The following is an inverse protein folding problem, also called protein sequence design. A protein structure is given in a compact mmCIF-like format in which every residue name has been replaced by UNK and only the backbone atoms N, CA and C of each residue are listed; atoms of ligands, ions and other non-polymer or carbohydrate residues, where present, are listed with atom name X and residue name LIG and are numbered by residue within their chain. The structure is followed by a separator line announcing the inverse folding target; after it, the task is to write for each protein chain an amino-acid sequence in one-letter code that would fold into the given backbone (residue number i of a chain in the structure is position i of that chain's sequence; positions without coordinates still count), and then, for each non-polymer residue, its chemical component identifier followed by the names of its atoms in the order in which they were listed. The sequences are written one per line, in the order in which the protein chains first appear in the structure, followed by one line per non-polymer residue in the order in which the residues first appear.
data_IF_088555989037
#
_entry.id   IF_088555989037
#
_cell.length_a   1.000
_cell.length_b   1.000
_cell.length_c   1.000
_cell.angle_alpha   90.00
_cell.angle_beta   90.00
_cell.angle_gamma   90.00
#
_symmetry.space_group_name_H-M   'P 1'
#
loop_
_entity.id
_entity.type
_entity.pdbx_description
1 polymer ?
#
# COMPACT_ATOMS: atom_id res chain seq x y z
N UNK A 1 -78.46 -4.69 67.33
CA UNK A 1 -79.40 -4.75 66.13
C UNK A 1 -78.29 -4.05 64.87
N UNK A 2 -78.69 -4.15 64.20
CA UNK A 2 -78.06 -3.78 62.80
C UNK A 2 -77.00 -3.40 62.33
N UNK A 3 -76.30 -4.70 61.71
CA UNK A 3 -75.89 -4.67 60.08
C UNK A 3 -75.66 -2.69 59.44
N UNK A 4 -74.22 -2.59 58.91
CA UNK A 4 -74.37 -2.21 57.53
C UNK A 4 -72.58 -2.27 57.23
N UNK A 5 -72.54 -2.72 56.05
CA UNK A 5 -71.17 -2.68 55.24
C UNK A 5 -71.19 -1.79 54.71
N UNK A 6 -69.95 -0.97 54.59
CA UNK A 6 -69.50 -0.76 53.25
C UNK A 6 -67.96 -0.31 53.10
N UNK A 7 -67.17 -0.92 51.63
CA UNK A 7 -65.90 -1.09 51.45
C UNK A 7 -65.39 0.65 51.37
N UNK A 8 -63.92 0.52 51.44
CA UNK A 8 -63.23 1.13 50.19
C UNK A 8 -61.86 0.68 50.01
N UNK A 9 -61.42 0.76 48.75
CA UNK A 9 -60.36 0.06 48.65
C UNK A 9 -58.89 0.33 49.56
N UNK A 10 -57.51 -0.22 49.01
CA UNK A 10 -56.33 -0.65 49.36
C UNK A 10 -55.56 0.28 48.23
N UNK A 11 -54.28 0.50 48.54
CA UNK A 11 -53.63 0.83 48.00
C UNK A 11 -51.72 1.21 48.28
N UNK A 12 -51.09 0.11 48.03
CA UNK A 12 -50.07 -0.24 48.92
C UNK A 12 -48.81 -0.04 47.80
N UNK A 13 -47.89 0.73 48.08
CA UNK A 13 -46.67 1.53 47.74
C UNK A 13 -45.59 0.22 47.45
N UNK A 14 -45.53 -0.24 46.43
CA UNK A 14 -44.56 -1.29 46.17
C UNK A 14 -43.61 -0.34 44.97
N UNK A 15 -42.43 -0.34 45.40
CA UNK A 15 -41.30 0.21 44.62
C UNK A 15 -40.74 -1.11 43.71
N UNK A 16 -41.23 -0.54 42.64
CA UNK A 16 -40.20 -1.79 41.47
C UNK A 16 -38.71 -0.83 41.24
N UNK A 17 -37.89 -1.93 41.69
CA UNK A 17 -36.83 -1.85 41.23
C UNK A 17 -37.03 -2.44 40.07
N UNK A 18 -36.67 -2.47 38.86
CA UNK A 18 -36.65 -2.97 37.65
C UNK A 18 -35.43 -3.34 37.28
N UNK A 19 -35.41 -4.23 36.56
CA UNK A 19 -34.01 -4.97 36.47
C UNK A 19 -33.14 -3.93 35.31
N UNK A 20 -32.01 -3.96 35.43
CA UNK A 20 -31.19 -3.39 34.11
C UNK A 20 -31.53 -4.33 33.06
N UNK A 21 -31.99 -3.52 31.65
CA UNK A 21 -32.06 -4.31 30.71
C UNK A 21 -30.94 -4.26 29.87
N UNK A 22 -30.44 -5.67 29.88
CA UNK A 22 -29.17 -5.57 29.04
C UNK A 22 -29.47 -4.86 28.02
N UNK A 23 -27.95 -4.47 27.34
CA UNK A 23 -28.39 -3.04 26.01
C UNK A 23 -28.38 -4.25 24.88
N UNK A 24 -29.94 -4.33 23.56
CA UNK A 24 -29.44 -5.07 22.95
C UNK A 24 -29.10 -4.54 21.44
N UNK A 25 -27.94 -3.30 21.84
CA UNK A 25 -27.51 -2.69 20.50
C UNK A 25 -26.58 -3.99 20.40
N UNK A 26 -25.55 -4.44 21.15
CA UNK A 26 -24.00 -4.75 20.73
C UNK A 26 -24.39 -6.37 20.20
N UNK A 27 -25.04 -7.00 20.41
CA UNK A 27 -24.95 -8.62 19.57
C UNK A 27 -25.99 -8.15 18.10
N UNK A 28 -26.48 -6.54 17.91
CA UNK A 28 -26.96 -6.70 16.80
C UNK A 28 -25.66 -6.56 15.75
N UNK A 29 -24.68 -5.92 16.09
CA UNK A 29 -23.85 -4.84 15.42
C UNK A 29 -22.67 -6.02 14.82
N UNK A 30 -22.68 -6.86 15.46
CA UNK A 30 -21.25 -7.72 15.38
C UNK A 30 -21.42 -8.43 14.32
N UNK A 31 -20.48 -8.61 13.01
CA UNK A 31 -20.72 -9.63 11.84
C UNK A 31 -22.01 -8.76 11.08
N UNK A 32 -22.81 -7.52 11.05
CA UNK A 32 -23.15 -6.91 10.00
C UNK A 32 -22.36 -6.35 9.18
N UNK A 33 -22.62 -6.36 8.03
CA UNK A 33 -21.88 -5.38 6.56
C UNK A 33 -21.89 -4.33 7.04
N UNK A 34 -21.08 -3.74 6.15
CA UNK A 34 -20.87 -2.46 6.57
C UNK A 34 -19.85 -2.00 4.98
N UNK A 35 -20.00 -0.28 4.87
CA UNK A 35 -19.92 0.26 3.33
C UNK A 35 -18.71 0.54 3.21
N UNK A 36 -17.50 1.16 4.68
CA UNK A 36 -16.69 1.68 4.53
C UNK A 36 -15.58 1.18 5.51
N UNK A 37 -14.18 0.76 5.20
CA UNK A 37 -13.36 -0.11 6.39
C UNK A 37 -13.49 1.35 6.89
N UNK A 38 -13.18 1.20 8.47
CA UNK A 38 -12.48 1.84 9.46
C UNK A 38 -13.75 2.91 9.64
N UNK A 39 -15.09 2.61 9.05
CA UNK A 39 -16.17 3.06 9.85
C UNK A 39 -16.62 2.65 11.60
N UNK A 40 -17.17 3.37 12.17
CA UNK A 40 -17.33 3.67 13.62
C UNK A 40 -18.84 3.04 13.67
N UNK A 41 -19.52 2.51 14.70
CA UNK A 41 -20.49 2.36 15.31
C UNK A 41 -20.00 2.27 16.96
N UNK A 42 -21.68 3.07 17.36
CA UNK A 42 -21.79 3.15 18.42
C UNK A 42 -22.15 1.83 18.95
N UNK A 43 -21.92 0.64 20.19
CA UNK A 43 -22.39 -0.55 20.51
C UNK A 43 -23.43 0.05 21.61
N UNK A 44 -22.94 0.96 22.22
CA UNK A 44 -23.63 1.19 23.23
C UNK A 44 -22.88 1.11 24.68
N UNK A 45 -23.39 1.51 26.11
CA UNK A 45 -22.39 1.68 26.86
C UNK A 45 -20.99 2.83 27.27
N UNK A 46 -20.64 3.55 25.96
CA UNK A 46 -19.37 4.21 25.42
C UNK A 46 -18.49 3.53 24.89
N UNK A 47 -18.90 1.79 24.53
CA UNK A 47 -18.22 0.92 23.27
C UNK A 47 -18.15 1.28 21.94
N UNK A 48 -17.47 1.04 21.13
CA UNK A 48 -17.71 1.14 19.80
C UNK A 48 -17.17 0.23 18.85
N UNK A 49 -17.63 -0.63 17.81
CA UNK A 49 -17.13 -1.12 17.11
C UNK A 49 -16.56 -0.70 15.27
N UNK A 50 -15.48 -1.38 15.24
CA UNK A 50 -14.69 -0.58 14.04
C UNK A 50 -15.39 -1.56 12.51
N UNK A 51 -15.44 -1.06 11.42
CA UNK A 51 -16.01 -1.65 10.29
C UNK A 51 -14.48 -2.42 9.57
N UNK A 52 -14.12 -3.54 9.15
CA UNK A 52 -12.64 -4.27 8.48
C UNK A 52 -13.33 -5.33 7.83
N UNK A 53 -12.28 -5.67 6.98
CA UNK A 53 -12.14 -7.23 6.81
C UNK A 53 -11.99 -7.99 7.99
N UNK A 54 -12.20 -9.44 7.58
CA UNK A 54 -11.64 -10.58 8.12
C UNK A 54 -11.49 -11.49 7.05
N UNK A 55 -9.92 -12.15 7.50
CA UNK A 55 -9.11 -12.85 6.98
C UNK A 55 -9.53 -14.19 5.96
N UNK A 56 -10.76 -14.36 5.77
CA UNK A 56 -11.27 -15.02 5.18
C UNK A 56 -13.08 -14.39 4.29
N UNK A 57 -12.56 -13.20 3.69
CA UNK A 57 -13.55 -12.53 3.43
C UNK A 57 -13.31 -11.33 3.10
N UNK A 58 -13.12 -10.44 1.45
CA UNK A 58 -13.75 -9.19 1.17
C UNK A 58 -14.75 -8.53 1.45
N UNK A 59 -15.55 -9.01 2.20
CA UNK A 59 -16.64 -8.15 2.55
C UNK A 59 -16.18 -7.60 3.95
N UNK A 60 -16.90 -6.41 4.01
CA UNK A 60 -16.48 -5.61 5.11
C UNK A 60 -17.17 -5.94 6.36
N UNK A 61 -17.37 -5.98 7.52
CA UNK A 61 -18.01 -6.04 8.99
C UNK A 61 -17.47 -5.66 9.56
N UNK A 62 -18.62 -4.91 10.60
CA UNK A 62 -18.26 -4.38 12.28
C UNK A 62 -17.89 -5.69 13.01
N UNK A 63 -16.88 -5.53 13.72
CA UNK A 63 -15.94 -6.55 14.49
C UNK A 63 -17.48 -6.32 15.88
N UNK A 64 -16.22 -6.91 16.69
CA UNK A 64 -16.43 -6.96 18.30
C UNK A 64 -16.49 -5.38 19.14
N UNK A 65 -17.65 -5.16 19.64
CA UNK A 65 -17.38 -3.95 20.61
C UNK A 65 -16.43 -3.95 21.34
N UNK A 66 -16.07 -2.73 21.10
CA UNK A 66 -14.44 -2.69 21.73
C UNK A 66 -14.96 -1.36 23.24
N UNK A 67 -14.47 -1.38 24.52
CA UNK A 67 -14.16 -0.52 25.23
C UNK A 67 -13.28 0.65 24.93
N UNK A 68 -13.37 1.77 25.43
CA UNK A 68 -12.17 3.11 24.78
C UNK A 68 -11.01 2.11 25.43
N UNK A 69 -10.78 1.60 26.87
CA UNK A 69 -9.70 0.84 27.61
C UNK A 69 -8.94 -0.63 26.81
N UNK A 70 -9.79 -0.96 25.59
CA UNK A 70 -9.42 -2.23 25.04
C UNK A 70 -8.93 -1.38 23.76
N UNK A 71 -9.15 -0.16 23.43
CA UNK A 71 -8.21 0.46 22.02
C UNK A 71 -7.23 0.85 22.06
N UNK A 72 -5.55 0.28 21.23
CA UNK A 72 -4.61 0.53 21.68
C UNK A 72 -4.34 2.28 21.12
N UNK A 73 -5.22 1.86 19.79
CA UNK A 73 -4.83 3.13 18.79
C UNK A 73 -6.04 4.02 18.06
N UNK A 74 -5.84 4.89 17.62
CA UNK A 74 -6.78 5.35 16.75
C UNK A 74 -6.58 5.27 15.21
N UNK A 75 -7.59 4.50 14.63
CA UNK A 75 -7.28 4.11 13.45
C UNK A 75 -7.13 5.32 12.41
N UNK A 76 -5.83 5.11 11.85
CA UNK A 76 -5.01 6.19 11.06
C UNK A 76 -3.82 7.10 11.66
N UNK A 77 -4.26 6.80 12.60
CA UNK A 77 -3.03 7.22 13.71
C UNK A 77 -1.24 7.35 13.13
N UNK A 78 -0.44 7.57 13.24
CA UNK A 78 0.74 7.68 12.64
C UNK A 78 1.84 7.84 13.78
N UNK A 79 2.60 7.04 14.63
CA UNK A 79 3.96 7.22 14.97
C UNK A 79 5.35 6.79 14.28
N UNK A 80 6.10 8.07 14.79
CA UNK A 80 8.01 7.61 14.57
C UNK A 80 8.37 6.75 15.71
N UNK A 81 8.65 5.64 15.18
CA UNK A 81 9.88 4.63 15.76
C UNK A 81 10.82 5.29 15.59
N UNK A 82 11.32 5.98 15.08
CA UNK A 82 12.57 6.66 14.95
C UNK A 82 13.67 6.51 14.16
N UNK A 83 14.30 7.45 13.39
CA UNK A 83 15.30 7.54 12.73
C UNK A 83 15.85 6.23 12.03
N UNK A 84 16.01 5.89 10.60
CA UNK A 84 16.53 4.83 10.00
C UNK A 84 18.43 4.90 10.19
N UNK A 85 19.02 4.08 10.22
CA UNK A 85 19.93 3.86 10.60
C UNK A 85 21.48 4.32 9.40
N UNK A 86 20.72 4.39 7.96
CA UNK A 86 21.54 4.41 6.96
C UNK A 86 20.63 5.72 6.36
N UNK A 87 21.62 6.91 6.27
CA UNK A 87 21.42 8.00 5.93
C UNK A 87 20.73 8.47 5.04
N UNK A 88 20.98 7.59 3.61
CA UNK A 88 20.53 7.62 2.59
C UNK A 88 19.35 7.15 2.73
N UNK A 89 19.00 6.26 3.07
CA UNK A 89 17.48 5.88 3.36
C UNK A 89 16.76 6.68 4.63
N UNK A 90 17.18 7.34 5.23
CA UNK A 90 16.67 8.18 6.13
C UNK A 90 16.07 9.93 5.23
N UNK A 91 17.23 9.95 4.18
CA UNK A 91 16.71 10.96 3.46
C UNK A 91 15.91 10.61 2.45
N UNK A 92 15.32 9.63 2.24
CA UNK A 92 14.45 9.46 0.92
C UNK A 92 12.96 8.87 1.57
N UNK A 93 13.18 8.22 2.87
CA UNK A 93 11.95 7.56 3.35
C UNK A 93 11.59 8.06 4.70
N UNK A 94 12.23 8.67 5.33
CA UNK A 94 12.05 9.58 6.82
C UNK A 94 12.56 8.69 7.67
N UNK A 95 11.48 8.21 8.99
CA UNK A 95 11.90 7.48 9.75
C UNK A 95 10.80 6.10 9.94
N UNK A 96 11.22 5.31 10.75
CA UNK A 96 10.44 4.52 11.02
C UNK A 96 9.16 4.67 11.54
N UNK A 97 7.99 4.13 10.44
CA UNK A 97 6.46 4.98 10.94
C UNK A 97 5.64 3.08 11.97
N UNK A 98 4.93 3.19 12.49
CA UNK A 98 3.97 2.58 12.68
C UNK A 98 2.75 3.23 12.41
N UNK A 99 1.89 2.41 12.08
CA UNK A 99 0.12 3.59 11.68
C UNK A 99 -0.61 2.49 12.15
N UNK A 100 -1.81 3.17 13.10
CA UNK A 100 -2.95 2.44 13.33
C UNK A 100 -4.08 1.85 12.41
N UNK A 101 -3.95 0.83 12.72
CA UNK A 101 -5.06 -0.35 11.25
C UNK A 101 -6.07 -0.73 12.15
N UNK A 102 -7.06 -1.04 11.34
CA UNK A 102 -8.25 -2.24 11.57
C UNK A 102 -8.42 -3.32 11.13
N UNK A 103 -7.89 -4.63 12.27
CA UNK A 103 -7.62 -5.36 11.52
C UNK A 103 -9.20 -6.89 12.00
N UNK A 104 -9.89 -7.40 11.63
CA UNK A 104 -11.16 -8.07 12.44
C UNK A 104 -11.71 -7.26 13.40
N UNK A 105 -11.98 -5.99 13.04
CA UNK A 105 -12.60 -5.00 13.49
C UNK A 105 -11.75 -4.28 15.06
N UNK A 106 -10.17 -4.66 14.91
CA UNK A 106 -9.59 -3.97 15.91
C UNK A 106 -8.77 -3.34 15.46
N UNK A 107 -8.34 -2.02 16.24
CA UNK A 107 -7.37 -1.25 16.15
C UNK A 107 -6.00 -1.81 16.39
N UNK A 108 -4.86 -1.71 15.43
CA UNK A 108 -3.66 -2.67 16.42
C UNK A 108 -2.88 -1.27 15.30
N UNK A 109 -1.44 -1.34 16.12
CA UNK A 109 -0.08 -0.92 15.35
C UNK A 109 0.26 -1.77 14.54
N UNK A 110 0.58 -1.18 13.21
CA UNK A 110 1.04 -1.84 12.09
C UNK A 110 2.42 -1.16 11.53
N UNK A 111 3.73 -1.70 11.97
CA UNK A 111 4.80 -1.39 11.16
C UNK A 111 4.47 -0.93 9.83
N UNK A 112 4.17 0.45 9.46
CA UNK A 112 4.41 1.43 8.21
C UNK A 112 5.78 1.76 7.49
N UNK A 113 6.16 0.79 7.06
CA UNK A 113 7.58 0.65 6.61
C UNK A 113 7.36 0.66 5.18
N UNK A 114 6.61 2.26 4.74
CA UNK A 114 6.29 2.36 3.41
C UNK A 114 7.38 3.40 2.53
N UNK A 115 8.75 2.86 2.34
CA UNK A 115 9.69 2.37 1.81
C UNK A 115 10.05 2.12 0.33
N UNK A 116 8.73 2.11 -0.11
CA UNK A 116 8.56 1.54 -1.38
C UNK A 116 9.33 2.09 -2.78
N UNK A 117 10.24 1.14 -3.29
CA UNK A 117 11.45 2.17 -4.47
C UNK A 117 11.00 0.80 -5.25
N UNK A 118 9.77 1.26 -6.44
CA UNK A 118 9.92 0.62 -7.79
C UNK A 118 10.78 1.26 -8.51
N UNK A 119 11.24 0.14 -9.67
CA UNK A 119 12.28 0.41 -10.31
C UNK A 119 11.53 1.25 -11.80
N UNK A 120 12.03 1.93 -12.01
CA UNK A 120 11.76 3.19 -13.41
C UNK A 120 12.14 3.26 -14.12
N UNK A 121 12.29 3.47 -15.97
CA UNK A 121 12.89 4.24 -16.67
C UNK A 121 12.69 5.67 -17.26
N UNK A 122 13.23 6.06 -17.51
CA UNK A 122 13.58 7.54 -18.69
C UNK A 122 14.63 7.23 -19.40
N UNK A 123 13.58 7.37 -20.92
CA UNK A 123 14.59 7.20 -22.18
C UNK A 123 15.07 8.36 -22.10
N UNK A 124 15.45 9.48 -22.11
CA UNK A 124 15.81 10.87 -22.78
C UNK A 124 17.23 10.56 -21.55
N UNK A 125 18.04 11.16 -22.70
CA UNK A 125 19.53 11.73 -22.11
C UNK A 125 19.46 13.41 -21.62
N UNK A 126 18.63 13.79 -21.46
CA UNK A 126 18.45 15.51 -21.17
C UNK A 126 19.11 15.57 -19.76
N UNK A 127 20.14 16.51 -19.83
CA UNK A 127 20.90 16.78 -18.81
C UNK A 127 20.07 17.01 -17.62
N UNK A 128 20.46 15.85 -16.26
CA UNK A 128 19.36 15.72 -15.04
C UNK A 128 19.47 16.99 -14.55
N UNK A 129 18.32 17.91 -14.61
CA UNK A 129 17.87 18.35 -13.11
C UNK A 129 16.73 17.47 -12.64
N UNK A 130 16.64 17.31 -11.22
CA UNK A 130 16.15 16.68 -10.34
C UNK A 130 14.52 16.64 -10.53
N UNK A 131 13.86 17.73 -11.01
CA UNK A 131 12.83 17.17 -11.74
C UNK A 131 12.37 16.95 -13.14
N UNK A 132 13.58 16.15 -13.93
CA UNK A 132 13.62 15.92 -15.46
C UNK A 132 13.69 14.74 -15.07
N UNK A 133 14.20 14.04 -14.10
CA UNK A 133 14.60 12.66 -13.88
C UNK A 133 12.86 11.44 -14.26
N UNK A 134 12.21 12.11 -13.43
CA UNK A 134 11.05 11.00 -13.77
C UNK A 134 9.90 12.54 -13.87
N UNK A 135 8.96 11.85 -14.01
CA UNK A 135 7.70 12.56 -14.43
C UNK A 135 6.03 11.74 -13.97
N UNK A 136 5.77 12.40 -13.33
CA UNK A 136 4.32 11.64 -12.40
C UNK A 136 3.22 12.40 -12.27
N UNK A 137 1.66 11.91 -12.33
CA UNK A 137 0.95 12.31 -12.35
C UNK A 137 0.53 12.62 -10.97
N UNK A 138 0.10 13.34 -10.21
CA UNK A 138 -0.18 13.51 -8.74
C UNK A 138 -1.51 12.89 -8.75
N UNK A 139 -1.25 12.25 -7.45
CA UNK A 139 -2.14 10.86 -7.04
C UNK A 139 -3.79 11.45 -6.63
N UNK A 140 -3.79 12.83 -6.73
CA UNK A 140 -5.45 13.13 -7.17
C UNK A 140 -6.05 13.31 -8.07
N UNK A 141 -5.16 13.31 -9.32
CA UNK A 141 -5.33 13.50 -10.91
C UNK A 141 -5.63 12.05 -11.61
N UNK A 142 -5.04 10.84 -10.56
CA UNK A 142 -5.86 9.39 -11.40
C UNK A 142 -6.50 8.92 -10.59
N UNK A 143 -7.73 7.69 -11.37
CA UNK A 143 -8.91 7.34 -10.70
C UNK A 143 -8.65 6.79 -9.70
N UNK A 144 -10.18 6.38 -9.09
CA UNK A 144 -9.75 5.82 -7.58
C UNK A 144 -9.61 4.31 -7.55
N UNK A 145 -8.95 4.24 -8.88
CA UNK A 145 -8.28 2.68 -8.84
C UNK A 145 -6.95 2.65 -8.00
N UNK A 146 -6.62 1.75 -7.30
CA UNK A 146 -5.97 1.47 -6.64
C UNK A 146 -5.18 0.05 -6.82
N UNK A 147 -3.70 0.65 -6.97
CA UNK A 147 -2.65 -0.14 -7.33
C UNK A 147 -1.74 -0.17 -5.92
N UNK A 148 -1.51 -1.37 -5.77
CA UNK A 148 -1.05 -1.53 -4.26
C UNK A 148 0.97 -2.34 -4.47
N UNK A 149 1.49 -0.94 -4.52
CA UNK A 149 2.98 -1.35 -4.88
C UNK A 149 4.19 -1.92 -4.33
N UNK A 150 3.33 -1.80 -2.55
CA UNK A 150 4.37 -2.37 -1.95
C UNK A 150 4.22 -4.09 -1.53
N UNK A 151 3.49 -4.38 -2.47
CA UNK A 151 3.06 -5.80 -2.21
C UNK A 151 3.48 -6.73 -0.99
N UNK A 152 2.74 -6.04 0.06
CA UNK A 152 2.37 -6.43 1.44
C UNK A 152 0.91 -5.83 1.91
N UNK A 153 0.26 -6.65 3.15
CA UNK A 153 -0.51 -5.55 3.26
C UNK A 153 -0.33 -4.65 4.20
N UNK A 154 -1.48 -3.47 3.87
CA UNK A 154 -1.42 -1.74 4.48
C UNK A 154 -0.53 -0.98 3.92
N UNK A 155 0.20 -1.43 2.86
CA UNK A 155 0.86 -0.67 2.34
C UNK A 155 0.43 0.24 1.23
N UNK A 156 0.73 1.67 0.88
CA UNK A 156 0.06 2.54 0.83
C UNK A 156 0.04 2.60 -1.04
N UNK A 157 -1.45 2.91 -0.96
CA UNK A 157 -1.93 2.84 -2.64
C UNK A 157 -2.19 4.12 -3.00
N UNK A 158 -2.06 5.22 -2.15
CA UNK A 158 -2.22 6.97 -2.92
C UNK A 158 -0.91 7.48 -3.00
N UNK A 159 -0.35 7.08 -3.88
CA UNK A 159 0.98 7.71 -4.75
C UNK A 159 0.93 8.34 -5.53
N UNK A 160 1.43 9.21 -6.08
CA UNK A 160 2.15 9.89 -7.26
C UNK A 160 2.19 8.51 -8.30
N UNK A 161 1.74 8.64 -9.35
CA UNK A 161 1.76 7.80 -10.57
C UNK A 161 3.08 8.10 -11.65
N UNK A 162 3.90 6.99 -12.15
CA UNK A 162 4.57 7.27 -13.10
C UNK A 162 3.50 7.86 -14.66
N UNK A 163 4.27 8.56 -15.53
CA UNK A 163 3.56 8.94 -16.88
C UNK A 163 4.07 7.51 -17.72
N UNK A 164 3.50 7.69 -18.47
CA UNK A 164 3.85 6.71 -19.31
C UNK A 164 5.36 6.70 -20.51
N UNK A 165 5.98 8.02 -19.86
CA UNK A 165 7.25 8.68 -20.49
C UNK A 165 8.58 8.12 -19.65
N UNK A 166 7.79 7.78 -18.32
CA UNK A 166 8.27 6.83 -16.98
C UNK A 166 8.18 5.69 -16.71
N UNK A 167 7.81 4.60 -17.64
CA UNK A 167 7.34 3.19 -16.97
C UNK A 167 8.28 2.38 -16.04
N UNK A 168 7.35 1.42 -15.27
CA UNK A 168 7.64 0.72 -14.76
C UNK A 168 8.65 -0.46 -15.59
N UNK A 169 9.99 -1.19 -14.69
CA UNK A 169 10.33 -2.31 -14.86
C UNK A 169 9.63 -3.20 -14.32
N UNK A 170 9.21 -4.00 -15.14
CA UNK A 170 8.09 -5.60 -14.45
C UNK A 170 8.32 -6.58 -15.15
N UNK A 171 7.68 -7.61 -14.63
CA UNK A 171 7.99 -9.25 -15.00
C UNK A 171 6.80 -9.62 -14.71
N UNK A 172 5.66 -10.19 -15.46
CA UNK A 172 4.31 -11.25 -15.92
C UNK A 172 5.20 -12.49 -14.80
N UNK A 173 4.36 -12.26 -13.58
CA UNK A 173 5.44 -13.57 -12.82
C UNK A 173 4.46 -14.65 -12.60
N UNK A 174 3.01 -14.69 -12.61
CA UNK A 174 1.99 -15.63 -12.68
C UNK A 174 1.48 -16.11 -14.20
N UNK A 175 1.53 -15.51 -14.93
CA UNK A 175 1.85 -15.58 -16.63
C UNK A 175 -0.01 -15.19 -17.44
N UNK A 176 -0.57 -14.42 -16.23
CA UNK A 176 -1.68 -13.88 -16.64
C UNK A 176 -2.03 -13.03 -17.70
N UNK A 177 -1.45 -12.47 -18.51
CA UNK A 177 -1.00 -11.11 -18.57
C UNK A 177 -1.10 -9.88 -18.52
N UNK A 178 -0.78 -9.47 -17.46
CA UNK A 178 -0.95 -9.16 -16.47
C UNK A 178 -0.37 -7.98 -15.82
N UNK A 179 0.25 -7.16 -15.22
CA UNK A 179 0.62 -6.99 -13.75
C UNK A 179 0.23 -6.52 -13.37
N UNK A 180 -0.73 -6.93 -12.10
CA UNK A 180 -1.71 -6.77 -11.20
C UNK A 180 -1.00 -6.43 -9.83
N UNK A 181 -0.18 -6.96 -9.54
CA UNK A 181 0.52 -7.04 -7.90
C UNK A 181 1.76 -6.08 -8.13
N UNK A 182 2.08 -5.57 -7.08
CA UNK A 182 3.57 -5.01 -6.79
C UNK A 182 4.61 -5.51 -6.67
N UNK A 183 4.37 -6.99 -6.56
CA UNK A 183 5.85 -8.05 -6.46
C UNK A 183 5.72 -8.59 -7.99
N UNK A 184 4.91 -7.93 -9.08
CA UNK A 184 5.90 -8.16 -10.39
C UNK A 184 6.15 -7.24 -11.01
N UNK A 185 6.15 -5.97 -10.54
CA UNK A 185 7.31 -5.04 -10.61
C UNK A 185 8.99 -5.15 -9.60
N UNK A 186 9.32 -4.40 -10.58
CA UNK A 186 10.99 -4.58 -9.54
C UNK A 186 11.36 -3.51 -8.58
N UNK A 187 11.35 -3.46 -7.83
CA UNK A 187 11.86 -2.43 -6.36
C UNK A 187 11.92 -3.36 -5.00
N UNK A 188 11.71 -2.26 -3.84
CA UNK A 188 11.36 -3.40 -2.71
C UNK A 188 10.67 -4.16 -2.80
N UNK A 189 9.55 -4.19 -3.04
CA UNK A 189 8.79 -5.05 -3.20
C UNK A 189 8.26 -6.71 -3.59
N UNK A 190 9.69 -6.21 -4.41
CA UNK A 190 10.76 -7.84 -5.07
C UNK A 190 10.60 -8.92 -3.92
N UNK A 191 10.32 -10.12 -4.06
CA UNK A 191 11.08 -11.18 -3.28
C UNK A 191 11.65 -12.12 -4.00
N UNK A 192 13.05 -11.92 -3.33
CA UNK A 192 14.35 -12.37 -4.07
C UNK A 192 14.33 -14.31 -3.60
N UNK A 193 15.24 -14.73 -4.51
CA UNK A 193 15.11 -16.47 -4.04
C UNK A 193 14.96 -17.08 -2.79
N UNK A 194 15.51 -15.96 -1.78
CA UNK A 194 15.65 -16.64 -0.79
C UNK A 194 14.14 -16.44 0.58
N UNK A 195 13.26 -15.87 -0.18
CA UNK A 195 12.10 -15.66 0.25
C UNK A 195 12.07 -14.26 1.04
N UNK A 196 13.36 -13.38 0.94
CA UNK A 196 13.56 -12.27 1.63
C UNK A 196 12.96 -11.19 0.48
N UNK A 197 12.51 -10.04 0.67
CA UNK A 197 12.53 -8.31 0.24
C UNK A 197 13.92 -8.24 -0.65
N UNK A 198 14.07 -7.66 -1.64
CA UNK A 198 14.70 -6.99 -2.16
C UNK A 198 15.11 -5.61 -1.59
N UNK A 199 16.33 -5.13 -0.85
CA UNK A 199 16.80 -3.55 -0.11
C UNK A 199 16.26 -2.53 -1.07
N UNK A 200 16.29 -2.76 -2.47
CA UNK A 200 16.19 -1.85 -3.72
C UNK A 200 16.45 -2.46 -5.07
N UNK A 201 15.55 -1.60 -5.89
CA UNK A 201 14.90 -2.47 -7.39
C UNK A 201 16.20 -2.95 -8.24
N UNK A 202 17.86 -2.39 -7.82
CA UNK A 202 18.93 -2.91 -8.76
C UNK A 202 19.17 -4.30 -8.25
N UNK A 203 19.17 -4.15 -6.70
CA UNK A 203 18.99 -5.79 -5.98
C UNK A 203 17.66 -6.82 -6.57
N UNK A 204 16.64 -6.14 -6.36
CA UNK A 204 15.81 -6.96 -7.44
C UNK A 204 16.27 -7.57 -8.62
N UNK A 205 16.93 -6.21 -9.80
CA UNK A 205 17.34 -6.34 -11.04
C UNK A 205 17.86 -7.84 -11.11
N UNK A 206 19.03 -7.58 -10.03
CA UNK A 206 20.46 -8.49 -10.11
C UNK A 206 20.14 -9.93 -10.16
N UNK A 207 18.80 -10.21 -9.88
CA UNK A 207 18.31 -11.72 -9.88
C UNK A 207 18.18 -12.06 -11.49
N UNK A 208 18.55 -11.68 -12.28
CA UNK A 208 18.06 -12.00 -13.58
C UNK A 208 19.30 -11.39 -14.26
N UNK A 209 20.23 -11.42 -13.40
CA UNK A 209 22.00 -11.28 -14.44
C UNK A 209 22.23 -12.94 -13.64
N UNK A 210 21.55 -13.67 -14.95
CA UNK A 210 22.09 -15.14 -14.61
C UNK A 210 23.64 -15.64 -14.61
N UNK A 211 24.46 -14.30 -15.53
CA UNK A 211 25.68 -14.99 -16.09
C UNK A 211 27.23 -14.37 -15.06
N UNK A 212 26.44 -13.35 -14.29
CA UNK A 212 27.05 -12.45 -13.26
C UNK A 212 28.10 -11.22 -13.78
N UNK A 213 27.40 -10.87 -14.53
CA UNK A 213 28.31 -9.69 -15.28
C UNK A 213 28.12 -8.04 -15.00
N UNK A 214 27.15 -7.94 -14.18
CA UNK A 214 26.86 -6.97 -13.75
C UNK A 214 25.49 -5.83 -15.21
N UNK A 215 25.09 -7.03 -15.97
CA UNK A 215 24.25 -6.30 -16.66
C UNK A 215 22.90 -7.51 -16.95
N UNK A 216 21.63 -6.74 -17.13
CA UNK A 216 21.17 -8.05 -17.44
C UNK A 216 20.42 -7.47 -18.95
N UNK A 217 20.63 -8.65 -19.56
CA UNK A 217 20.83 -8.14 -21.58
C UNK A 217 20.36 -9.83 -22.18
N UNK A 218 20.70 -9.52 -23.49
CA UNK A 218 20.10 -11.05 -24.11
C UNK A 218 20.80 -12.50 -23.88
N UNK A 219 22.02 -11.98 -22.82
CA UNK A 219 22.48 -13.39 -22.72
C UNK A 219 22.22 -14.08 -21.26
N UNK A 220 21.42 -13.28 -20.82
CA UNK A 220 20.78 -13.63 -19.69
C UNK A 220 19.24 -14.51 -20.36
N UNK A 221 19.38 -15.96 -19.67
CA UNK A 221 17.68 -16.63 -20.13
C UNK A 221 16.87 -15.84 -19.80
N UNK A 222 16.37 -15.03 -18.79
CA UNK A 222 14.89 -14.66 -18.45
C UNK A 222 15.05 -12.75 -19.21
N UNK A 223 15.76 -12.38 -19.92
CA UNK A 223 16.17 -11.04 -20.47
C UNK A 223 14.74 -11.12 -20.87
N UNK A 224 14.13 -11.64 -21.55
CA UNK A 224 12.72 -11.76 -22.82
C UNK A 224 11.21 -11.82 -21.82
N UNK A 225 11.86 -12.18 -20.38
CA UNK A 225 10.48 -11.70 -19.37
C UNK A 225 10.30 -10.40 -19.09
N UNK A 226 11.12 -9.74 -19.10
CA UNK A 226 11.23 -8.20 -18.89
C UNK A 226 10.26 -7.08 -20.05
N UNK A 227 9.27 -6.61 -19.08
CA UNK A 227 8.61 -5.76 -19.74
C UNK A 227 8.62 -4.20 -18.86
N UNK A 228 8.21 -3.33 -20.13
CA UNK A 228 7.71 -2.12 -20.05
C UNK A 228 6.23 -1.93 -19.55
N UNK A 229 6.13 -1.51 -18.46
CA UNK A 229 4.38 -0.86 -18.14
C UNK A 229 4.55 0.23 -18.32
N UNK A 230 3.58 1.03 -19.51
CA UNK A 230 3.63 2.16 -19.99
C UNK A 230 2.11 2.44 -19.42
N UNK A 231 1.17 2.91 -18.60
CA UNK A 231 0.40 3.37 -17.90
C UNK A 231 -0.29 4.50 -18.98
N UNK A 232 -1.03 4.48 -19.88
CA UNK A 232 -1.02 5.62 -21.28
C UNK A 232 -2.20 6.19 -20.61
N UNK A 233 -3.26 5.83 -20.02
CA UNK A 233 -4.60 6.47 -19.84
C UNK A 233 -4.62 6.85 -18.07
N UNK A 234 -3.33 6.05 -17.55
CA UNK A 234 -3.22 6.71 -16.04
C UNK A 234 -4.60 5.71 -14.90
N UNK A 235 -4.69 4.69 -15.38
CA UNK A 235 -5.84 3.78 -14.55
C UNK A 235 -5.36 3.22 -13.52
N UNK A 236 -4.25 3.03 -13.75
CA UNK A 236 -3.49 2.05 -12.36
C UNK A 236 -3.58 0.65 -12.57
N UNK A 237 -4.24 0.41 -13.82
CA UNK A 237 -4.53 -1.18 -14.54
C UNK A 237 -3.74 -1.85 -15.51
N UNK A 238 -2.69 -2.54 -15.89
CA UNK A 238 -1.82 -3.44 -16.60
C UNK A 238 -2.55 -3.68 -17.81
N UNK A 239 -3.04 -3.33 -18.73
CA UNK A 239 -3.65 -3.96 -20.35
C UNK A 239 -2.24 -4.10 -21.60
N UNK A 240 -2.92 -4.74 -21.85
CA UNK A 240 -1.85 -5.67 -23.05
C UNK A 240 -1.53 -4.44 -23.72
N UNK A 241 -1.92 -3.62 -24.10
CA UNK A 241 -1.44 -2.71 -25.21
C UNK A 241 -0.96 -1.84 -24.54
N UNK A 242 -0.37 -1.77 -23.34
CA UNK A 242 0.50 -0.95 -22.05
C UNK A 242 1.60 -1.89 -21.71
N UNK A 243 1.88 -3.03 -22.08
CA UNK A 243 3.21 -3.87 -21.93
C UNK A 243 3.65 -3.78 -23.05
N UNK A 244 4.87 -3.20 -23.48
CA UNK A 244 6.04 -3.49 -24.00
C UNK A 244 7.50 -4.14 -23.75
N UNK A 245 7.52 -5.54 -24.44
CA UNK A 245 9.19 -5.91 -23.80
C UNK A 245 10.12 -5.62 -23.98
N UNK A 246 11.03 -5.66 -23.56
CA UNK A 246 12.54 -4.20 -23.03
C UNK A 246 13.33 -4.27 -24.58
N UNK A 247 13.19 -5.29 -25.18
CA UNK A 247 13.79 -5.80 -26.85
C UNK A 247 13.02 -4.51 -27.75
N UNK A 248 11.34 -4.82 -27.52
CA UNK A 248 10.77 -4.24 -28.42
C UNK A 248 11.29 -2.68 -27.93
N UNK A 249 11.11 -2.20 -27.31
CA UNK A 249 11.57 -0.61 -26.96
C UNK A 249 13.07 -0.52 -27.07
N UNK A 250 13.63 -1.42 -27.81
CA UNK A 250 14.88 -0.97 -27.63
C UNK A 250 16.16 -1.51 -27.38
N UNK A 251 15.94 -1.65 -25.99
CA UNK A 251 16.95 -1.51 -24.21
C UNK A 251 17.54 -2.69 -24.85
N UNK A 252 19.27 -2.75 -24.95
CA UNK A 252 19.99 -3.54 -25.02
C UNK A 252 20.44 -4.35 -24.20
N UNK A 253 21.02 -3.69 -22.78
CA UNK A 253 20.94 -3.80 -21.41
C UNK A 253 20.70 -3.28 -20.34
N UNK A 254 20.77 -3.58 -19.01
CA UNK A 254 20.17 -3.11 -18.18
C UNK A 254 21.57 -3.18 -16.94
N UNK A 255 22.12 -1.98 -16.23
CA UNK A 255 22.79 -2.31 -15.28
C UNK A 255 22.02 -2.81 -13.81
N UNK A 256 22.55 -3.61 -12.89
CA UNK A 256 22.41 -4.28 -11.88
C UNK A 256 22.91 -3.41 -10.74
N UNK A 257 23.07 -2.07 -10.88
CA UNK A 257 23.22 -1.44 -9.52
C UNK A 257 23.47 -0.12 -10.42
N UNK A 258 23.53 0.89 -9.42
CA UNK A 258 23.41 2.25 -9.48
C UNK A 258 24.70 3.05 -8.78
N UNK A 259 24.10 4.35 -8.24
CA UNK A 259 24.46 5.07 -8.01
C UNK A 259 23.40 5.99 -6.82
N UNK A 260 23.70 6.05 -5.66
CA UNK A 260 23.06 6.83 -4.55
C UNK A 260 22.63 8.17 -5.09
N UNK A 261 21.36 8.65 -5.78
CA UNK A 261 20.93 9.68 -6.08
C UNK A 261 19.46 10.44 -5.63
N UNK A 262 20.11 11.35 -4.17
CA UNK A 262 18.86 11.95 -3.90
C UNK A 262 18.15 12.95 -4.22
N UNK A 263 17.38 13.08 -5.48
CA UNK A 263 17.09 13.60 -6.01
C UNK A 263 15.12 13.97 -6.08
N UNK A 264 14.87 14.69 -5.14
CA UNK A 264 13.19 14.72 -4.63
C UNK A 264 12.35 15.44 -5.18
N UNK A 265 11.49 15.70 -5.79
CA UNK A 265 10.07 16.61 -6.05
C UNK A 265 9.54 17.27 -4.86
N UNK A 266 8.94 18.38 -5.33
CA UNK A 266 8.28 19.48 -4.05
C UNK A 266 7.02 18.18 -3.50
N UNK A 267 6.58 17.35 -4.29
CA UNK A 267 5.79 16.41 -3.77
C UNK A 267 6.16 15.27 -2.47
N UNK A 268 7.37 15.22 -2.82
CA UNK A 268 8.25 13.87 -1.83
C UNK A 268 8.73 12.96 -2.54
N UNK A 269 8.27 13.07 -3.47
CA UNK A 269 8.75 11.77 -5.01
C UNK A 269 10.18 11.98 -4.79
N UNK A 270 11.14 10.66 -5.05
CA UNK A 270 12.82 11.17 -4.53
C UNK A 270 13.17 10.24 -5.98
N UNK A 271 14.33 10.14 -6.68
CA UNK A 271 14.92 9.34 -7.41
C UNK A 271 15.66 8.83 -6.19
N UNK A 272 16.01 7.70 -5.81
CA UNK A 272 17.07 7.25 -4.37
C UNK A 272 18.24 6.83 -5.42
N UNK A 273 17.88 5.94 -6.17
CA UNK A 273 18.94 5.12 -6.73
C UNK A 273 19.11 5.60 -8.50
N UNK A 274 20.07 5.38 -9.41
CA UNK A 274 20.14 5.99 -10.86
C UNK A 274 21.40 4.99 -11.21
N UNK A 275 21.12 4.53 -12.63
CA UNK A 275 21.76 3.44 -13.07
C UNK A 275 21.65 4.71 -14.82
N UNK A 276 22.62 4.33 -15.52
CA UNK A 276 22.35 4.24 -16.57
C UNK A 276 22.24 2.97 -18.05
N UNK A 277 21.49 3.39 -18.66
CA UNK A 277 21.12 2.26 -19.75
C UNK A 277 21.65 2.66 -21.45
N UNK A 278 21.98 1.50 -22.40
CA UNK A 278 21.35 1.45 -23.71
C UNK A 278 20.53 1.59 -24.36
N UNK A 279 19.71 2.11 -24.66
CA UNK A 279 18.61 1.61 -26.00
C UNK A 279 18.95 2.10 -27.72
N UNK A 280 18.53 2.07 -28.61
CA UNK A 280 18.23 1.99 -29.67
C UNK A 280 18.68 3.52 -29.96
N UNK A 281 17.24 4.19 -29.21
CA UNK A 281 17.48 5.83 -29.33
C UNK A 281 18.63 6.76 -28.45
N UNK A 282 19.70 6.46 -27.73
CA UNK A 282 20.53 6.73 -27.01
C UNK A 282 20.86 5.87 -25.66
N UNK A 283 20.90 7.12 -24.63
CA UNK A 283 21.01 6.92 -23.73
C UNK A 283 19.71 6.76 -22.67
N UNK A 284 19.39 5.63 -22.00
CA UNK A 284 18.53 6.37 -20.76
C UNK A 284 19.00 6.20 -19.18
N UNK A 285 18.08 6.21 -18.15
CA UNK A 285 18.54 6.17 -16.90
C UNK A 285 17.37 5.19 -15.92
N UNK A 286 17.99 4.45 -15.22
CA UNK A 286 17.14 3.11 -14.52
C UNK A 286 17.17 4.24 -13.21
N UNK A 287 15.78 4.37 -12.89
CA UNK A 287 15.63 4.99 -11.38
C UNK A 287 15.15 3.90 -10.26
N UNK A 288 15.58 3.89 -9.40
CA UNK A 288 15.04 3.59 -8.02
C UNK A 288 14.18 4.54 -7.25
N UNK A 289 12.62 4.23 -7.58
CA UNK A 289 12.23 5.41 -7.27
C UNK A 289 10.86 5.04 -6.28
N UNK A 290 11.23 6.20 -5.06
CA UNK A 290 11.11 6.37 -4.36
C UNK A 290 9.33 7.26 -4.38
N UNK A 291 8.61 6.76 -4.20
CA UNK A 291 6.94 7.12 -3.93
C UNK A 291 6.36 7.57 -2.93
N UNK A 292 6.29 9.09 -2.26
CA UNK A 292 5.59 9.75 -0.95
C UNK A 292 4.00 8.52 -1.54
N UNK A 293 3.84 8.40 -0.20
CA UNK A 293 2.15 8.25 0.28
C UNK A 293 1.40 9.91 0.41
N UNK A 294 0.41 9.65 0.50
CA UNK A 294 -0.76 10.80 0.69
C UNK A 294 -1.69 10.51 1.43
#
# INVERSE_FOLDING_TARGET
MKTHASSLLAAALLSSLAPLACDKSEAELVGRSCEIAGEVAECGGGSVAYCSSFEASSDLEYGPCLEPEEIECEPGEVHSLGPRADEFEQAVCGDYTERCEVWGGEPTWRSDDDCETPLVLNFSDAAMSAASRFELIPAEQTPAATFDISAHEGGCVSTDWPTAATPWLAVDLDQNGFIDAGHELFGSGTRLADGRRASDGFVALASFDANGDGLVDALDPRFGELLLWRDHDADRRSQLGELEPLSAAGVEALPVAGAEEAACDERGNCAAIGGRFEHAGGRGTLIDLFLSCH
#
